data_IF_170884957043
#
_entry.id   IF_170884957043
#
_cell.length_a   1.000
_cell.length_b   1.000
_cell.length_c   1.000
_cell.angle_alpha   90.00
_cell.angle_beta   90.00
_cell.angle_gamma   90.00
#
_symmetry.space_group_name_H-M   'P 1'
#
loop_
_entity.id
_entity.type
_entity.pdbx_description
1 polymer ?
#
# COMPACT_ATOMS: atom_id res chain seq x y z
N UNK A 1 1.48 13.40 4.97
CA UNK A 1 1.87 11.92 3.81
C UNK A 1 1.04 13.22 2.46
N UNK A 2 1.76 12.60 1.99
CA UNK A 2 1.27 13.03 0.12
C UNK A 2 0.33 11.81 -0.59
N UNK A 3 -0.42 12.38 -1.51
CA UNK A 3 -0.48 11.82 -2.45
C UNK A 3 -0.47 11.59 -3.73
N UNK A 4 -0.08 10.64 -4.27
CA UNK A 4 0.15 10.71 -6.14
C UNK A 4 -0.98 10.25 -6.52
N UNK A 5 -0.91 11.56 -7.50
CA UNK A 5 -2.12 11.91 -8.62
C UNK A 5 -1.59 11.33 -9.68
N UNK A 6 -2.18 11.32 -10.54
CA UNK A 6 -1.88 10.44 -12.42
C UNK A 6 -3.27 10.49 -12.93
N UNK A 7 -3.17 11.46 -13.53
CA UNK A 7 -3.97 12.26 -15.27
C UNK A 7 -3.10 11.41 -16.49
N UNK A 8 -4.42 10.84 -17.28
CA UNK A 8 -4.40 10.75 -18.43
C UNK A 8 -4.97 11.33 -19.69
N UNK A 9 -3.98 11.67 -20.60
CA UNK A 9 -5.06 11.97 -21.95
C UNK A 9 -4.97 11.14 -23.30
N UNK A 10 -5.88 11.23 -23.99
CA UNK A 10 -6.09 10.57 -25.45
C UNK A 10 -5.78 11.90 -26.52
N UNK A 11 -6.07 12.77 -26.27
CA UNK A 11 -5.45 14.09 -26.51
C UNK A 11 -4.29 14.58 -26.57
N UNK A 12 -3.60 14.76 -25.97
CA UNK A 12 -1.85 14.88 -25.36
C UNK A 12 -1.13 13.46 -25.45
N UNK A 13 -0.75 12.93 -26.94
CA UNK A 13 0.04 11.96 -27.34
C UNK A 13 1.32 12.25 -27.01
N UNK A 14 1.66 11.62 -25.77
CA UNK A 14 3.74 10.81 -26.01
C UNK A 14 4.27 10.10 -26.67
N UNK A 15 5.37 10.06 -27.53
CA UNK A 15 6.51 9.41 -27.79
C UNK A 15 7.09 7.72 -27.55
N UNK A 16 6.56 7.01 -27.65
CA UNK A 16 7.71 5.71 -27.19
C UNK A 16 8.51 5.44 -28.31
N UNK A 17 8.77 4.22 -28.14
CA UNK A 17 9.78 3.98 -29.08
C UNK A 17 9.80 2.54 -29.30
N UNK A 18 9.61 1.36 -30.08
CA UNK A 18 9.76 -0.10 -30.07
C UNK A 18 11.41 -0.69 -30.15
N UNK A 19 11.71 -1.63 -29.69
CA UNK A 19 12.84 -2.17 -30.18
C UNK A 19 13.57 -1.67 -31.65
N UNK A 20 13.35 -1.27 -32.43
CA UNK A 20 14.11 -0.95 -33.41
C UNK A 20 14.10 0.45 -33.57
N UNK A 21 13.43 1.21 -32.32
CA UNK A 21 14.13 2.85 -32.64
C UNK A 21 12.71 3.46 -33.34
N UNK A 22 11.53 2.70 -33.99
CA UNK A 22 10.69 3.44 -34.50
C UNK A 22 9.99 4.05 -33.28
N UNK A 23 9.50 5.56 -33.50
CA UNK A 23 8.53 6.38 -32.93
C UNK A 23 7.04 5.91 -32.82
N UNK A 24 6.41 5.11 -31.69
CA UNK A 24 4.50 5.25 -31.90
C UNK A 24 4.05 6.09 -30.88
N UNK A 25 2.97 7.03 -31.14
CA UNK A 25 1.93 7.20 -30.13
C UNK A 25 1.69 6.76 -28.96
N UNK A 26 1.68 7.00 -27.74
CA UNK A 26 1.27 6.47 -26.44
C UNK A 26 0.22 7.41 -26.01
N UNK A 27 -0.43 6.81 -24.67
CA UNK A 27 -1.46 8.34 -24.09
C UNK A 27 -0.58 9.14 -23.71
N UNK A 28 -0.80 10.15 -23.00
CA UNK A 28 -0.38 11.11 -22.20
C UNK A 28 -0.28 10.84 -20.71
N UNK A 29 0.19 11.25 -20.14
CA UNK A 29 0.50 11.51 -18.48
C UNK A 29 1.09 12.00 -17.55
N UNK A 30 0.17 12.35 -16.96
CA UNK A 30 0.49 13.94 -16.62
C UNK A 30 0.11 13.59 -14.39
N UNK A 31 1.56 13.47 -13.94
CA UNK A 31 1.68 13.01 -12.33
C UNK A 31 2.00 13.84 -11.60
N UNK A 32 1.68 14.18 -10.78
CA UNK A 32 1.76 15.03 -9.35
C UNK A 32 1.83 14.76 -8.31
N UNK A 33 2.14 15.31 -6.93
CA UNK A 33 2.03 14.64 -6.04
C UNK A 33 1.08 16.09 -5.03
N UNK A 34 0.46 15.94 -3.89
CA UNK A 34 -0.45 16.62 -3.38
C UNK A 34 -0.74 16.17 -2.22
N UNK A 35 -0.31 16.83 -0.80
CA UNK A 35 -0.99 17.02 0.46
C UNK A 35 -2.09 16.91 0.77
N UNK A 36 -2.42 16.23 1.78
CA UNK A 36 -3.80 16.17 2.28
C UNK A 36 -3.59 17.39 3.35
N UNK A 37 -5.16 17.55 3.30
CA UNK A 37 -5.18 19.01 4.57
C UNK A 37 -5.76 18.20 5.83
N UNK A 38 -5.93 18.89 6.82
CA UNK A 38 -6.29 18.13 8.12
C UNK A 38 -7.57 19.10 8.39
N UNK A 39 -8.51 18.27 8.76
CA UNK A 39 -9.84 18.81 8.86
C UNK A 39 -10.34 18.88 10.76
N UNK A 40 -10.33 19.91 10.93
CA UNK A 40 -10.37 20.17 12.56
C UNK A 40 -9.50 19.34 13.85
N UNK A 41 -10.16 19.22 14.51
CA UNK A 41 -8.73 18.92 15.48
C UNK A 41 -9.02 16.96 15.58
N UNK A 42 -10.15 16.29 15.23
CA UNK A 42 -11.11 14.95 14.64
C UNK A 42 -9.37 13.78 13.90
N UNK A 43 -8.32 14.30 13.81
CA UNK A 43 -7.53 13.92 13.02
C UNK A 43 -7.45 13.17 11.61
N UNK A 44 -8.53 13.69 11.35
CA UNK A 44 -9.11 13.60 9.47
C UNK A 44 -8.46 13.76 9.18
N UNK A 45 -7.74 13.49 7.72
CA UNK A 45 -6.91 14.01 6.80
C UNK A 45 -7.77 14.13 5.35
N UNK A 46 -8.46 15.03 4.93
CA UNK A 46 -9.15 14.92 3.42
C UNK A 46 -8.19 15.73 2.58
N UNK A 47 -8.82 15.43 1.26
CA UNK A 47 -8.18 16.18 -0.52
C UNK A 47 -8.91 15.58 -1.08
N UNK A 48 -9.66 16.99 -1.74
CA UNK A 48 -10.73 16.85 -3.07
C UNK A 48 -9.78 16.67 -4.49
N UNK A 49 -10.24 15.76 -5.19
CA UNK A 49 -9.36 15.55 -6.22
C UNK A 49 -10.63 15.48 -7.67
N UNK A 50 -10.08 16.10 -8.71
CA UNK A 50 -10.90 16.39 -9.59
C UNK A 50 -10.92 15.16 -10.51
N UNK A 51 -11.91 14.31 -10.52
CA UNK A 51 -11.97 13.25 -11.87
C UNK A 51 -11.67 13.88 -13.31
N UNK A 52 -12.09 15.13 -13.89
CA UNK A 52 -11.83 15.87 -14.85
C UNK A 52 -10.63 16.47 -14.81
N UNK A 53 -10.27 16.61 -14.93
CA UNK A 53 -8.94 17.48 -15.01
C UNK A 53 -8.92 18.60 -15.89
N UNK A 54 -9.89 18.55 -17.22
CA UNK A 54 -9.88 19.27 -17.94
C UNK A 54 -9.21 19.86 -18.86
N UNK A 55 -8.83 21.44 -19.49
CA UNK A 55 -7.84 21.42 -19.99
C UNK A 55 -7.92 21.39 -21.64
N UNK A 56 -6.71 22.03 -22.30
CA UNK A 56 -6.68 21.66 -24.04
C UNK A 56 -6.51 20.21 -24.31
N UNK A 57 -5.99 19.26 -23.36
CA UNK A 57 -5.71 17.67 -23.56
C UNK A 57 -6.59 16.72 -22.95
N UNK A 58 -7.91 17.57 -21.90
CA UNK A 58 -8.89 16.57 -21.89
C UNK A 58 -8.51 15.50 -20.92
N UNK A 59 -7.68 16.17 -19.41
CA UNK A 59 -6.91 15.12 -18.59
C UNK A 59 -8.42 14.44 -17.89
N UNK A 60 -8.07 13.16 -17.62
CA UNK A 60 -8.82 11.83 -17.06
C UNK A 60 -8.47 11.62 -15.78
N UNK A 61 -8.60 11.80 -14.40
CA UNK A 61 -7.97 11.07 -13.52
C UNK A 61 -7.82 9.64 -13.91
N UNK A 62 -6.86 9.20 -14.25
CA UNK A 62 -6.09 7.41 -14.21
C UNK A 62 -6.13 6.81 -12.71
N UNK A 63 -5.27 7.05 -11.81
CA UNK A 63 -5.04 7.01 -10.45
C UNK A 63 -4.58 7.36 -9.57
N UNK A 64 -4.82 7.18 -8.14
CA UNK A 64 -4.40 7.62 -6.99
C UNK A 64 -3.38 6.47 -6.15
N UNK A 65 -2.38 7.28 -5.85
CA UNK A 65 -1.69 5.93 -4.80
C UNK A 65 -1.86 6.83 -3.47
N UNK A 66 -2.20 6.21 -2.30
CA UNK A 66 -2.52 6.94 -1.18
C UNK A 66 -1.40 6.16 -0.10
N UNK A 67 -0.01 6.92 -0.16
CA UNK A 67 0.73 5.70 1.03
C UNK A 67 1.08 6.18 2.16
N UNK A 68 0.94 5.06 3.17
CA UNK A 68 1.53 5.44 4.56
C UNK A 68 2.49 4.65 5.42
N UNK A 69 3.04 4.87 6.44
CA UNK A 69 4.17 4.65 7.00
C UNK A 69 4.17 4.58 8.50
N UNK A 70 4.84 3.60 9.42
CA UNK A 70 4.65 4.19 10.55
C UNK A 70 5.37 5.31 10.71
N UNK A 71 5.10 6.17 11.42
CA UNK A 71 6.41 7.34 12.12
C UNK A 71 7.73 7.52 13.01
N UNK A 72 8.39 8.28 12.39
CA UNK A 72 10.01 8.08 12.60
C UNK A 72 9.83 8.21 14.05
N UNK A 73 9.39 8.81 14.64
CA UNK A 73 9.82 8.99 15.94
C UNK A 73 8.61 7.86 16.95
N UNK A 74 8.33 6.75 16.35
CA UNK A 74 8.18 5.67 17.21
C UNK A 74 9.15 4.59 17.59
N UNK A 75 9.66 4.38 18.68
CA UNK A 75 10.67 3.83 18.85
C UNK A 75 11.16 2.11 18.35
N UNK A 76 9.90 1.52 17.97
CA UNK A 76 9.97 0.68 16.97
C UNK A 76 10.91 0.58 15.59
N UNK A 77 10.78 2.18 15.40
CA UNK A 77 11.60 2.38 13.99
C UNK A 77 13.50 2.48 14.07
N UNK A 78 13.50 2.71 15.12
CA UNK A 78 15.09 2.72 15.51
C UNK A 78 15.94 1.63 14.66
N UNK A 79 17.21 2.11 13.89
CA UNK A 79 18.06 1.35 13.26
C UNK A 79 17.41 0.31 12.33
N UNK A 80 15.96 0.85 11.93
CA UNK A 80 15.60 0.09 10.46
C UNK A 80 14.84 1.09 9.80
N UNK A 81 14.85 0.43 8.56
CA UNK A 81 14.22 1.09 7.33
C UNK A 81 12.63 1.15 6.84
N UNK A 82 12.35 1.88 7.26
CA UNK A 82 10.63 1.97 7.22
C UNK A 82 10.30 2.11 5.74
N UNK A 83 9.52 0.74 5.36
CA UNK A 83 8.99 0.47 4.27
C UNK A 83 7.39 1.14 3.54
N UNK A 84 7.30 1.62 3.22
CA UNK A 84 5.82 2.51 2.85
C UNK A 84 5.03 1.59 2.25
N UNK A 85 3.46 1.81 3.13
CA UNK A 85 2.74 0.63 2.36
C UNK A 85 1.81 1.26 1.45
N UNK A 86 1.30 1.16 0.52
CA UNK A 86 0.22 1.85 -0.23
C UNK A 86 -1.34 0.97 -1.02
N UNK A 87 -2.24 1.94 -1.14
CA UNK A 87 -3.29 1.71 -1.61
C UNK A 87 -3.19 2.38 -3.14
N UNK A 88 -3.65 1.54 -4.14
CA UNK A 88 -3.84 2.11 -5.25
C UNK A 88 -4.78 1.95 -5.99
N UNK A 89 -5.75 2.74 -6.07
CA UNK A 89 -7.05 3.68 -6.70
C UNK A 89 -7.23 3.84 -8.32
N UNK A 90 -7.52 2.87 -9.35
CA UNK A 90 -7.82 3.18 -10.72
C UNK A 90 -9.07 3.62 -10.61
N UNK A 91 -9.33 4.48 -12.17
CA UNK A 91 -10.71 5.01 -12.56
C UNK A 91 -10.35 4.80 -14.24
N UNK A 92 -11.54 4.15 -14.39
CA UNK A 92 -11.87 3.47 -15.35
C UNK A 92 -11.46 2.31 -15.83
N UNK A 93 -11.47 2.03 -17.43
CA UNK A 93 -11.43 0.54 -17.83
C UNK A 93 -9.96 0.41 -17.81
N UNK A 94 -8.74 1.61 -17.46
CA UNK A 94 -7.87 1.67 -18.16
C UNK A 94 -6.85 1.64 -16.74
N UNK A 95 -6.48 1.07 -15.78
CA UNK A 95 -6.38 0.88 -14.57
C UNK A 95 -4.29 0.77 -15.29
N UNK A 96 -3.01 1.30 -14.90
CA UNK A 96 -2.15 1.10 -14.60
C UNK A 96 -1.83 -0.61 -14.30
N UNK A 97 -1.12 -1.67 -15.45
CA UNK A 97 -1.22 -2.31 -15.00
C UNK A 97 -0.32 -2.46 -14.09
N UNK A 98 -0.21 -3.19 -12.63
CA UNK A 98 0.50 -3.09 -11.65
C UNK A 98 2.37 -3.19 -11.51
N UNK A 99 2.36 -3.61 -12.41
CA UNK A 99 4.01 -3.65 -12.77
C UNK A 99 4.23 -5.34 -12.68
N UNK A 100 3.57 -6.16 -11.63
CA UNK A 100 3.94 -7.42 -11.22
C UNK A 100 3.29 -8.23 -12.05
N UNK A 101 2.11 -8.09 -12.89
CA UNK A 101 1.48 -8.84 -13.80
C UNK A 101 0.27 -9.41 -12.72
N UNK A 102 0.02 -9.19 -12.08
CA UNK A 102 -1.01 -9.38 -11.03
C UNK A 102 -2.22 -9.31 -11.45
N UNK A 103 -2.73 -8.34 -12.23
CA UNK A 103 -3.81 -7.74 -12.96
C UNK A 103 -5.37 -7.64 -12.65
N UNK A 104 -5.18 -7.71 -11.17
CA UNK A 104 -6.36 -8.26 -10.09
C UNK A 104 -6.31 -7.54 -9.22
N UNK A 105 -7.01 -5.73 -9.25
CA UNK A 105 -7.61 -4.72 -9.06
C UNK A 105 -8.94 -5.48 -8.60
N UNK A 106 -9.58 -5.37 -7.32
CA UNK A 106 -10.86 -5.88 -6.35
C UNK A 106 -11.65 -4.27 -7.24
N UNK A 107 -12.62 -4.65 -8.33
CA UNK A 107 -13.73 -3.65 -8.36
C UNK A 107 -14.65 -3.56 -7.51
N UNK A 108 -14.82 -2.11 -7.57
CA UNK A 108 -15.70 -1.47 -6.39
C UNK A 108 -16.51 -0.55 -7.42
N UNK A 109 -17.98 -0.48 -6.81
CA UNK A 109 -18.60 0.27 -7.28
C UNK A 109 -19.12 1.35 -6.06
N UNK A 110 -19.33 2.32 -6.09
CA UNK A 110 -19.90 3.56 -5.22
C UNK A 110 -18.72 3.56 -4.29
N UNK A 111 -19.06 4.54 -3.23
CA UNK A 111 -18.38 5.07 -2.08
C UNK A 111 -17.39 3.75 -1.60
N UNK A 112 -15.94 3.86 -1.38
CA UNK A 112 -15.49 2.85 -0.77
C UNK A 112 -14.81 3.33 0.99
N UNK A 113 -15.42 2.30 1.77
CA UNK A 113 -14.78 2.38 3.44
C UNK A 113 -13.69 1.30 3.40
N UNK A 114 -12.55 1.86 3.54
CA UNK A 114 -11.05 0.85 3.84
C UNK A 114 -10.89 0.57 5.63
N UNK A 115 -11.18 -0.10 6.34
CA UNK A 115 -10.94 0.02 7.48
C UNK A 115 -10.21 -1.58 7.34
N UNK A 116 -8.83 -1.28 8.00
CA UNK A 116 -8.14 -2.55 7.83
C UNK A 116 -6.98 -2.64 8.82
N UNK A 117 -7.01 -4.04 9.62
CA UNK A 117 -5.59 -3.90 10.42
C UNK A 117 -4.34 -4.17 9.98
N UNK A 118 -3.77 -3.59 10.49
CA UNK A 118 -2.27 -3.70 10.11
C UNK A 118 -1.32 -3.97 11.99
N UNK A 119 -0.47 -5.19 11.38
CA UNK A 119 0.78 -5.36 11.80
C UNK A 119 2.14 -4.80 11.49
N UNK A 120 2.54 -4.09 12.63
CA UNK A 120 4.18 -4.10 12.83
C UNK A 120 4.99 -5.14 12.08
N UNK A 121 5.70 -5.22 10.45
CA UNK A 121 6.59 -6.23 10.96
C UNK A 121 7.95 -5.76 9.94
N UNK A 122 8.70 -6.77 11.39
CA UNK A 122 10.11 -6.93 11.28
C UNK A 122 11.05 -7.65 10.00
N UNK A 123 11.40 -7.14 9.23
CA UNK A 123 12.07 -8.12 8.47
C UNK A 123 13.79 -7.77 8.64
N UNK A 124 14.31 -9.13 9.12
CA UNK A 124 16.29 -9.03 9.46
C UNK A 124 16.54 -10.18 8.36
N UNK A 125 17.35 -8.99 7.38
CA UNK A 125 18.19 -9.74 6.04
C UNK A 125 19.65 -9.43 6.57
N UNK A 126 19.79 -10.97 6.78
CA UNK A 126 21.36 -11.20 7.20
C UNK A 126 22.40 -11.32 5.55
N UNK A 127 21.60 -11.10 4.38
CA UNK A 127 22.46 -10.85 3.00
C UNK A 127 22.57 -9.66 3.28
N UNK A 128 21.92 -8.70 3.65
CA UNK A 128 22.12 -7.34 3.06
C UNK A 128 22.75 -6.43 4.30
N UNK A 129 22.93 -7.22 5.78
CA UNK A 129 22.90 -6.93 7.22
C UNK A 129 21.78 -5.53 7.16
N UNK A 130 20.87 -5.82 6.40
CA UNK A 130 20.15 -5.18 6.95
C UNK A 130 18.32 -5.31 7.81
N UNK A 131 17.86 -4.49 8.55
CA UNK A 131 16.58 -4.57 9.13
C UNK A 131 15.55 -4.22 8.56
N UNK A 132 14.20 -4.14 7.64
CA UNK A 132 13.35 -3.52 7.71
C UNK A 132 12.21 -3.52 8.33
N UNK A 133 11.40 -2.40 8.47
CA UNK A 133 10.17 -2.07 9.19
C UNK A 133 8.95 -1.73 8.07
N UNK A 134 7.95 -2.72 7.83
CA UNK A 134 6.80 -2.69 7.10
C UNK A 134 5.78 -2.38 8.11
N UNK A 135 4.55 -2.09 7.28
CA UNK A 135 2.83 -2.68 7.95
C UNK A 135 2.89 -3.63 6.92
N UNK A 136 2.43 -4.63 7.50
CA UNK A 136 1.81 -5.98 6.93
C UNK A 136 0.58 -6.43 7.67
N UNK A 137 -0.72 -5.91 6.67
CA UNK A 137 -2.12 -5.85 6.62
C UNK A 137 -2.96 -6.50 5.90
N UNK A 138 -3.99 -6.25 6.11
CA UNK A 138 -5.06 -6.79 4.99
C UNK A 138 -5.19 -8.38 4.88
N UNK A 139 -6.29 -8.40 4.28
CA UNK A 139 -6.49 -9.95 3.97
C UNK A 139 -5.33 -10.84 3.41
N UNK A 140 -4.24 -11.37 3.48
CA UNK A 140 -3.08 -11.56 2.93
C UNK A 140 -3.40 -13.09 2.36
N UNK A 141 -3.70 -13.29 1.21
CA UNK A 141 -3.72 -14.33 0.31
C UNK A 141 -3.41 -14.03 -0.61
N UNK A 142 -2.93 -14.99 -2.00
CA UNK A 142 -2.88 -14.21 -3.23
C UNK A 142 -4.35 -13.70 -3.83
N UNK A 143 -5.01 -14.27 -3.63
CA UNK A 143 -6.87 -13.52 -3.64
C UNK A 143 -6.78 -12.05 -2.89
N UNK A 144 -6.38 -12.05 -1.64
CA UNK A 144 -6.18 -11.32 -0.59
C UNK A 144 -5.61 -9.76 -0.41
N UNK A 145 -4.31 -9.72 -1.59
CA UNK A 145 -3.88 -8.32 -1.48
C UNK A 145 -4.30 -7.58 -2.48
N UNK A 146 -5.14 -7.10 -1.46
CA UNK A 146 -6.25 -6.12 -2.47
C UNK A 146 -5.66 -4.71 -1.93
N UNK A 147 -4.62 -4.23 -2.21
CA UNK A 147 -4.29 -2.50 -1.68
C UNK A 147 -4.56 -2.32 -2.97
N UNK A 148 -5.29 -2.60 -4.31
CA UNK A 148 -5.55 -2.18 -5.30
C UNK A 148 -6.54 -2.47 -5.95
N UNK A 149 -7.83 -1.09 -6.06
CA UNK A 149 -8.81 -1.48 -6.11
C UNK A 149 -9.39 -0.14 -7.87
N UNK A 150 -10.13 -0.93 -8.41
CA UNK A 150 -10.76 -0.35 -9.81
C UNK A 150 -12.19 0.19 -9.46
N UNK A 151 -12.30 1.41 -9.17
CA UNK A 151 -13.40 2.03 -8.77
C UNK A 151 -14.78 2.60 -10.14
N UNK A 152 -15.70 2.65 -10.38
CA UNK A 152 -16.25 3.14 -10.66
C UNK A 152 -17.58 3.26 -9.82
N UNK A 153 -17.85 5.00 -10.23
CA UNK A 153 -19.04 5.30 -9.53
C UNK A 153 -19.00 6.11 -7.79
N UNK A 154 -17.68 6.28 -7.79
CA UNK A 154 -17.19 6.69 -6.68
C UNK A 154 -17.11 8.11 -6.07
N UNK A 155 -17.57 8.23 -5.62
CA UNK A 155 -17.60 9.92 -4.98
C UNK A 155 -16.42 9.98 -3.83
N UNK A 156 -16.63 9.26 -2.70
CA UNK A 156 -15.99 9.01 -1.75
C UNK A 156 -15.15 7.69 -1.46
N UNK A 157 -13.66 7.86 -0.83
CA UNK A 157 -12.49 6.97 -0.68
C UNK A 157 -12.40 7.66 1.14
N UNK A 158 -13.05 6.51 2.12
CA UNK A 158 -12.76 6.19 3.43
C UNK A 158 -11.52 5.54 3.48
N UNK A 159 -10.37 5.66 4.11
CA UNK A 159 -9.03 5.03 4.81
C UNK A 159 -8.87 4.94 6.20
N UNK A 160 -9.24 3.80 6.63
CA UNK A 160 -9.16 4.24 7.97
C UNK A 160 -7.81 2.90 9.12
N UNK A 161 -6.72 2.64 8.34
CA UNK A 161 -5.78 2.15 9.19
C UNK A 161 -5.06 1.73 10.21
N UNK A 162 -6.12 0.72 11.64
CA UNK A 162 -5.92 0.52 12.66
C UNK A 162 -4.58 -0.59 12.82
N UNK A 163 -3.23 0.55 13.50
CA UNK A 163 -2.21 -0.02 13.56
C UNK A 163 -1.58 -0.67 14.54
N UNK A 164 -1.47 -2.24 14.94
CA UNK A 164 -1.43 -2.47 16.65
C UNK A 164 0.28 -2.83 16.40
N UNK A 165 0.07 -1.48 17.47
CA UNK A 165 1.71 -1.10 17.73
C UNK A 165 2.29 -2.56 18.73
N UNK A 166 1.44 -3.46 19.15
CA UNK A 166 1.66 -4.04 20.66
C UNK A 166 1.39 -5.55 19.87
N UNK A 167 1.29 -5.76 18.39
CA UNK A 167 1.77 -6.99 17.69
C UNK A 167 2.64 -7.13 16.39
N UNK A 168 4.09 -7.08 16.82
CA UNK A 168 4.74 -6.63 16.15
C UNK A 168 5.28 -8.25 15.83
N UNK A 169 5.58 -8.48 14.70
CA UNK A 169 5.89 -10.14 14.13
C UNK A 169 7.58 -9.98 13.23
N UNK A 170 8.18 -10.81 13.79
CA UNK A 170 9.66 -10.59 12.61
C UNK A 170 9.77 -11.80 11.99
N UNK A 171 10.02 -11.76 10.76
CA UNK A 171 10.79 -12.64 9.86
C UNK A 171 11.94 -12.74 9.90
N UNK A 172 12.55 -13.88 9.72
CA UNK A 172 14.13 -14.04 9.80
C UNK A 172 14.18 -15.33 8.23
N UNK A 173 15.00 -15.02 7.60
CA UNK A 173 15.22 -15.51 6.19
C UNK A 173 16.10 -16.71 7.07
N UNK A 174 15.81 -17.89 6.30
CA UNK A 174 17.15 -18.84 7.26
C UNK A 174 18.60 -19.15 6.71
N UNK A 175 19.57 -19.99 7.08
CA UNK A 175 20.81 -19.31 6.83
C UNK A 175 21.41 -20.47 5.38
N UNK A 176 20.48 -21.00 5.32
CA UNK A 176 20.26 -21.78 3.98
C UNK A 176 19.12 -21.82 3.07
N UNK A 177 18.85 -22.22 2.01
CA UNK A 177 17.80 -22.38 1.12
C UNK A 177 16.69 -22.94 1.65
N UNK A 178 16.03 -22.60 2.22
CA UNK A 178 14.52 -22.63 2.93
C UNK A 178 13.47 -21.97 3.33
N UNK A 179 12.58 -22.19 4.33
CA UNK A 179 11.30 -21.32 4.76
C UNK A 179 12.12 -20.42 5.75
N UNK A 180 11.38 -18.92 5.58
CA UNK A 180 11.36 -17.85 6.42
C UNK A 180 10.64 -18.61 8.39
N UNK A 181 11.44 -18.23 9.22
CA UNK A 181 10.87 -17.66 10.37
C UNK A 181 10.11 -17.16 10.56
N UNK A 182 8.62 -17.11 10.76
CA UNK A 182 7.98 -16.16 11.49
C UNK A 182 7.89 -15.98 13.01
N UNK A 183 8.54 -14.76 14.15
CA UNK A 183 8.16 -15.36 15.64
C UNK A 183 7.51 -14.12 15.50
N UNK A 184 6.13 -14.64 16.73
CA UNK A 184 5.12 -13.88 16.90
C UNK A 184 4.91 -13.16 18.74
N UNK A 185 4.23 -11.75 18.09
CA UNK A 185 4.36 -10.98 20.04
C UNK A 185 4.40 -11.87 21.09
N UNK A 186 3.50 -12.97 20.77
CA UNK A 186 3.28 -14.15 21.87
C UNK A 186 4.27 -15.25 22.30
N UNK A 187 5.68 -15.15 21.71
CA UNK A 187 6.50 -15.66 21.46
C UNK A 187 6.94 -16.86 20.60
N UNK A 188 5.40 -17.96 19.80
CA UNK A 188 5.02 -18.91 19.50
C UNK A 188 6.19 -17.95 18.09
N UNK A 189 6.57 -19.55 17.48
CA UNK A 189 7.22 -19.27 15.94
C UNK A 189 6.98 -20.49 15.38
N UNK A 190 6.77 -20.25 14.13
CA UNK A 190 6.48 -20.65 12.73
C UNK A 190 7.12 -20.76 11.38
N UNK A 191 7.91 -21.94 10.71
CA UNK A 191 7.70 -22.17 9.41
C UNK A 191 7.17 -21.85 8.23
N UNK A 192 7.76 -20.54 7.73
CA UNK A 192 6.57 -19.75 6.55
C UNK A 192 7.59 -20.06 4.94
N UNK A 193 6.60 -20.76 4.09
CA UNK A 193 6.75 -20.67 2.58
C UNK A 193 7.26 -19.14 1.80
N UNK A 194 6.57 -18.03 2.34
CA UNK A 194 7.02 -17.10 2.08
C UNK A 194 6.60 -15.76 3.03
N UNK A 195 6.84 -14.70 2.75
CA UNK A 195 7.48 -13.62 3.57
C UNK A 195 5.74 -13.23 4.04
N UNK A 196 4.75 -14.14 3.86
CA UNK A 196 3.48 -13.47 4.86
C UNK A 196 3.31 -14.03 6.20
N UNK A 197 3.48 -13.76 6.92
CA UNK A 197 2.80 -14.07 8.50
C UNK A 197 1.40 -14.22 8.61
N UNK A 198 0.68 -15.25 9.58
CA UNK A 198 -0.33 -15.71 9.74
C UNK A 198 -1.22 -14.50 10.28
N UNK A 199 -2.36 -13.72 8.98
CA UNK A 199 -3.57 -12.65 9.73
C UNK A 199 -3.72 -13.03 10.60
N UNK A 200 -4.69 -13.96 10.86
CA UNK A 200 -5.89 -15.14 11.66
C UNK A 200 -5.11 -14.71 13.26
N UNK A 201 -3.89 -15.31 13.09
CA UNK A 201 -3.26 -15.90 13.93
C UNK A 201 -2.77 -14.39 15.00
N UNK A 202 -2.23 -13.25 14.03
CA UNK A 202 -2.34 -12.46 14.79
C UNK A 202 -3.32 -11.48 15.12
N UNK A 203 -4.10 -11.36 14.36
CA UNK A 203 -5.67 -11.13 14.73
C UNK A 203 -5.87 -11.42 16.10
N UNK A 204 -6.06 -13.03 16.38
CA UNK A 204 -6.15 -13.62 17.37
C UNK A 204 -5.49 -13.75 19.06
N UNK A 205 -4.19 -13.29 18.71
CA UNK A 205 -3.07 -13.01 19.88
C UNK A 205 -3.61 -12.09 20.88
N UNK A 206 -3.86 -12.18 22.06
CA UNK A 206 -4.50 -11.35 23.04
C UNK A 206 -3.45 -10.23 23.02
N UNK A 207 -4.07 -9.11 23.14
CA UNK A 207 -2.73 -8.09 23.31
C UNK A 207 -2.51 -8.15 24.76
N UNK A 208 -1.49 -8.19 25.29
CA UNK A 208 -0.73 -8.24 26.73
C UNK A 208 -1.07 -6.50 26.78
N UNK A 209 -2.13 -6.44 27.70
CA UNK A 209 -2.60 -5.18 28.33
C UNK A 209 -1.35 -4.96 29.91
N UNK A 210 0.19 -4.61 29.64
CA UNK A 210 0.62 -4.88 30.98
C UNK A 210 -0.03 -4.13 31.98
N UNK A 211 -0.72 -4.63 32.72
CA UNK A 211 -1.38 -4.24 33.95
C UNK A 211 -0.46 -3.51 35.22
N UNK A 212 0.29 -2.53 34.96
CA UNK A 212 0.79 -1.73 36.18
C UNK A 212 -0.24 -1.50 37.19
N UNK A 213 0.27 -2.73 37.78
CA UNK A 213 -0.35 -2.54 39.42
C UNK A 213 0.79 -1.50 40.08
#
# INVERSE_FOLDING_TARGET
>A
MPIQILYRSEKCMDKSYNSSFESYPVRGYNGFTQPFVRQGMGGLWQISIAIDGGGPCQWQLNSLRVSFRIADNIPLVKGKEVIETSYIFDFGDYGLSDGYGTGRAKEVSGDLDLKTDYFPEVFISHLFNQTTLNLFGGNTGPEKWRRRFRLRNTQNILIEPVIHFDKVVTLTPPDAPGKLTAIYPDGSSEKIPHIYPSYEKLLSIRSCNGGKR
#
